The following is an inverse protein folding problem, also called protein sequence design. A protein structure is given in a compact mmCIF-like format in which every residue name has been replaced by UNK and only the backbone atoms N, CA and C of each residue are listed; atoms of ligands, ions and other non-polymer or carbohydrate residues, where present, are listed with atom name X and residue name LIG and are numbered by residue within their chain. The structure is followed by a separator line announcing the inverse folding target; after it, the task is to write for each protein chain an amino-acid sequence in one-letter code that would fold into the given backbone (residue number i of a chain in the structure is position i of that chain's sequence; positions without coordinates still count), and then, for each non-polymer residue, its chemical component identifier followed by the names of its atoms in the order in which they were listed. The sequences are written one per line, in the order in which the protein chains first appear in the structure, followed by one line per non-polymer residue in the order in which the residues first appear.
data_IF_058181099276
#
_entry.id   IF_058181099276
#
_cell.length_a   1.000
_cell.length_b   1.000
_cell.length_c   1.000
_cell.angle_alpha   90.00
_cell.angle_beta   90.00
_cell.angle_gamma   90.00
#
_symmetry.space_group_name_H-M   'P 1'
#
loop_
_entity.id
_entity.type
_entity.pdbx_description
1 polymer ?
#
# COMPACT_ATOMS: atom_id res chain seq x y z
N UNK A 1 0.35 -12.56 10.10
CA UNK A 1 1.62 -13.48 9.85
C UNK A 1 2.46 -13.15 7.76
N UNK A 2 1.44 -12.31 7.22
CA UNK A 2 1.71 -12.51 5.95
C UNK A 2 3.14 -10.87 5.83
N UNK A 3 2.65 -9.95 6.58
CA UNK A 3 3.83 -9.06 6.96
C UNK A 3 5.13 -9.14 6.54
N UNK A 4 5.72 -9.99 7.32
CA UNK A 4 7.20 -10.42 7.24
C UNK A 4 7.49 -11.19 5.40
N UNK A 5 6.88 -11.83 5.06
CA UNK A 5 7.04 -12.63 3.90
C UNK A 5 6.67 -11.65 3.16
N UNK A 6 5.74 -10.53 2.91
CA UNK A 6 5.64 -9.43 1.66
C UNK A 6 6.94 -8.67 1.84
N UNK A 7 7.20 -8.16 3.21
CA UNK A 7 8.70 -6.94 3.25
C UNK A 7 10.01 -7.89 3.04
N UNK A 8 10.57 -9.13 3.26
CA UNK A 8 11.61 -9.81 2.79
C UNK A 8 11.39 -9.77 1.12
N UNK A 9 10.30 -10.43 0.60
CA UNK A 9 9.93 -10.27 -0.64
C UNK A 9 9.86 -8.98 -1.35
N UNK A 10 9.65 -7.81 -1.25
CA UNK A 10 10.33 -6.99 -2.12
C UNK A 10 11.65 -6.26 -1.49
N UNK A 11 12.08 -6.74 -0.50
CA UNK A 11 13.78 -6.33 -0.44
C UNK A 11 13.92 -7.15 -1.26
N UNK A 12 13.84 -9.16 -1.06
CA UNK A 12 14.11 -9.49 -2.19
C UNK A 12 14.52 -9.35 -3.58
N UNK A 13 13.54 -8.58 -4.18
CA UNK A 13 13.16 -8.14 -5.49
C UNK A 13 13.96 -7.16 -5.82
N UNK A 14 14.91 -6.33 -4.86
CA UNK A 14 15.71 -4.91 -5.30
C UNK A 14 14.49 -4.13 -5.13
N UNK A 15 13.16 -4.16 -4.51
CA UNK A 15 11.98 -3.33 -4.64
C UNK A 15 12.87 -2.81 -2.89
N UNK A 16 11.85 -1.32 -3.11
CA UNK A 16 11.50 -0.44 -2.11
C UNK A 16 9.98 -0.57 -0.89
N UNK A 17 10.74 -0.67 0.31
CA UNK A 17 8.97 -1.18 1.12
C UNK A 17 9.03 0.17 1.79
N UNK A 18 7.08 1.14 1.02
CA UNK A 18 6.80 2.05 2.43
C UNK A 18 6.00 1.58 3.04
N UNK A 19 6.06 2.01 4.39
CA UNK A 19 5.13 1.40 5.26
C UNK A 19 3.85 2.24 5.84
N UNK A 20 2.49 1.87 5.69
CA UNK A 20 1.41 2.75 5.80
C UNK A 20 0.97 2.57 6.63
N UNK A 21 0.16 3.48 7.82
CA UNK A 21 -0.76 2.96 8.48
C UNK A 21 -2.27 2.22 8.60
N UNK A 22 -2.56 1.19 8.85
CA UNK A 22 -3.50 0.78 8.13
C UNK A 22 -5.03 1.97 9.03
N UNK A 23 -4.56 2.21 9.71
CA UNK A 23 -5.91 3.70 10.38
C UNK A 23 -5.84 4.80 9.87
N UNK A 24 -5.09 4.92 8.87
CA UNK A 24 -5.10 6.21 7.93
C UNK A 24 -6.56 6.37 7.54
N UNK A 25 -6.86 8.11 7.33
CA UNK A 25 -8.43 8.24 6.77
C UNK A 25 -7.87 8.39 5.49
N UNK A 26 -9.10 8.41 4.08
CA UNK A 26 -8.67 7.80 2.54
C UNK A 26 -7.83 8.97 2.40
N UNK A 27 -7.70 10.13 2.72
CA UNK A 27 -7.26 11.63 2.30
C UNK A 27 -5.77 11.26 2.82
N UNK A 28 -5.52 10.51 3.90
CA UNK A 28 -4.22 10.44 4.18
C UNK A 28 -3.69 9.89 3.50
N UNK A 29 -4.36 8.40 3.28
CA UNK A 29 -3.80 7.76 2.52
C UNK A 29 -3.23 7.59 0.97
N UNK A 30 -4.28 8.19 0.62
CA UNK A 30 -4.06 8.75 -1.17
C UNK A 30 -2.68 9.83 -1.52
N UNK A 31 -2.69 10.63 -0.17
CA UNK A 31 -1.56 11.67 -0.27
C UNK A 31 -0.06 10.55 0.01
N UNK A 32 -0.39 9.19 1.40
CA UNK A 32 0.89 8.60 1.53
C UNK A 32 1.18 7.83 0.04
N UNK A 33 0.41 7.29 -0.64
CA UNK A 33 0.40 6.70 -2.32
C UNK A 33 1.17 7.44 -2.94
N UNK A 34 0.39 8.79 -3.23
CA UNK A 34 1.05 9.67 -4.10
C UNK A 34 2.75 10.36 -4.10
N UNK A 35 3.20 10.76 -2.85
CA UNK A 35 4.31 10.96 -2.24
C UNK A 35 5.46 10.10 -2.28
N UNK A 36 4.60 8.80 -2.11
CA UNK A 36 5.74 7.63 -2.22
C UNK A 36 5.98 6.85 -3.37
N UNK A 37 5.32 7.35 -4.49
CA UNK A 37 4.95 6.62 -6.03
C UNK A 37 4.79 5.46 -6.20
N UNK A 38 4.07 5.05 -5.09
CA UNK A 38 3.87 3.29 -4.89
C UNK A 38 3.00 2.91 -6.02
N UNK A 39 3.36 2.13 -7.09
CA UNK A 39 3.07 1.23 -7.89
C UNK A 39 1.86 -0.15 -7.16
N UNK A 40 2.15 -0.59 -6.54
CA UNK A 40 1.89 -2.08 -5.69
C UNK A 40 1.45 -1.74 -3.99
N UNK A 41 0.79 -2.27 -3.62
CA UNK A 41 0.00 -2.23 -2.33
C UNK A 41 -0.17 -3.80 -1.43
N UNK A 42 0.57 -4.06 -1.11
CA UNK A 42 -0.21 -5.03 0.07
C UNK A 42 -0.86 -4.63 1.28
N UNK A 43 -2.54 -4.81 1.13
CA UNK A 43 -3.57 -4.66 2.23
C UNK A 43 -3.79 -5.97 2.64
N UNK A 44 -4.30 -5.38 4.49
CA UNK A 44 -5.16 -6.69 4.86
C UNK A 44 -6.42 -6.49 4.58
N UNK A 45 -7.69 -7.35 4.39
CA UNK A 45 -8.62 -7.21 3.52
C UNK A 45 -9.82 -6.36 4.57
N UNK A 46 -9.33 -6.34 6.13
CA UNK A 46 -10.26 -5.20 7.05
C UNK A 46 -9.67 -3.60 6.53
N UNK A 47 -8.89 -3.50 5.81
CA UNK A 47 -8.46 -1.85 5.22
C UNK A 47 -8.27 -1.69 4.09
N UNK A 48 -9.50 -2.54 2.92
CA UNK A 48 -9.55 -2.21 1.76
C UNK A 48 -10.23 -1.32 1.63
N UNK A 49 -11.17 -1.25 2.24
CA UNK A 49 -12.67 -0.30 1.97
C UNK A 49 -12.06 1.00 1.93
N UNK A 50 -10.87 1.23 2.77
CA UNK A 50 -10.37 2.79 3.02
C UNK A 50 -9.49 3.13 1.12
N UNK A 51 -8.97 1.95 1.10
CA UNK A 51 -7.93 2.11 -0.71
C UNK A 51 -8.90 1.85 -1.67
N UNK A 52 -10.47 1.32 -1.20
CA UNK A 52 -11.21 1.34 -2.69
C UNK A 52 -11.59 2.92 -3.07
N UNK A 53 -12.01 3.54 -2.14
CA UNK A 53 -12.52 4.91 -1.75
C UNK A 53 -11.35 6.18 -3.00
N UNK A 54 -10.00 5.61 -2.77
CA UNK A 54 -8.45 6.71 -3.60
C UNK A 54 -7.99 5.86 -4.62
N UNK A 55 -7.86 4.81 -4.33
CA UNK A 55 -6.97 3.88 -5.74
C UNK A 55 -6.94 4.28 -6.77
N UNK A 56 -8.20 4.61 -7.15
CA UNK A 56 -8.06 5.41 -8.48
C UNK A 56 -7.49 7.07 -8.99
N UNK A 57 -7.42 7.44 -7.59
CA UNK A 57 -6.71 8.42 -7.67
C UNK A 57 -4.95 8.59 -7.84
N UNK A 58 -4.27 7.13 -7.24
CA UNK A 58 -3.11 6.88 -6.81
C UNK A 58 -2.24 6.23 -8.04
N UNK A 59 -1.01 6.15 -8.25
CA UNK A 59 0.09 5.32 -9.05
C UNK A 59 -0.16 3.93 -8.89
N UNK A 60 -1.18 3.42 -7.96
CA UNK A 60 -1.26 2.23 -7.63
C UNK A 60 -2.37 1.55 -8.56
N UNK A 61 -1.18 0.02 -9.25
CA UNK A 61 -1.34 -0.69 -10.03
C UNK A 61 -2.06 -2.12 -9.91
N UNK A 62 -1.40 -2.78 -8.67
CA UNK A 62 -1.09 -4.04 -8.12
C UNK A 62 -1.95 -3.59 -6.66
N UNK A 63 -2.99 -4.68 -6.42
CA UNK A 63 -3.55 -4.65 -5.53
C UNK A 63 -3.28 -6.45 -4.91
N UNK A 64 -2.77 -6.10 -3.65
CA UNK A 64 -2.43 -8.04 -3.25
C UNK A 64 -3.06 -8.64 -1.73
#
# INVERSE_FOLDING_TARGET
MQYPVALFGILRAGMIVVNVNPLYTPRELEHQLNDSGASAIVIVSNFAHTLEKVVDKTAVQHVF
#
